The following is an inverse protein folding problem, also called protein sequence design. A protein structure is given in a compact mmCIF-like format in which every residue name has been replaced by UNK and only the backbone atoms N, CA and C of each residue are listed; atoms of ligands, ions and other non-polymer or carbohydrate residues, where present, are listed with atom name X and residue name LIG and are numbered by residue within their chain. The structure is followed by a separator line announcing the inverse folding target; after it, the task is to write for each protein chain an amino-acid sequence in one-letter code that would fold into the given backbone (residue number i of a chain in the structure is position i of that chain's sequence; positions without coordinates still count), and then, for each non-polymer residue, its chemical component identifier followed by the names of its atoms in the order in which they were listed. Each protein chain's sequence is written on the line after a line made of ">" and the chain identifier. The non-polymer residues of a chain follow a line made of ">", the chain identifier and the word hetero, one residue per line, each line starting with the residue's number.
data_IF_852676001889
#
_entry.id   IF_852676001889
#
_cell.length_a   1.000
_cell.length_b   1.000
_cell.length_c   1.000
_cell.angle_alpha   90.00
_cell.angle_beta   90.00
_cell.angle_gamma   90.00
#
_symmetry.space_group_name_H-M   'P 1'
#
loop_
_entity.id
_entity.type
_entity.pdbx_description
1 polymer ?
#
# COMPACT_ATOMS: atom_id res chain seq x y z
N UNK A 1 -17.44 0.72 5.88
CA UNK A 1 -16.70 0.60 4.79
C UNK A 1 -16.76 -0.82 4.45
N UNK A 2 -15.76 -1.14 3.69
CA UNK A 2 -15.58 -2.33 2.62
C UNK A 2 -14.20 -2.32 2.56
N UNK A 3 -14.06 -3.60 2.63
CA UNK A 3 -12.29 -4.05 2.85
C UNK A 3 -12.39 -4.89 1.51
N UNK A 4 -11.25 -4.48 0.63
CA UNK A 4 -11.31 -5.20 -1.04
C UNK A 4 -9.86 -5.69 -0.70
N UNK A 5 -10.12 -6.99 -1.42
CA UNK A 5 -8.92 -7.69 -1.53
C UNK A 5 -7.88 -6.99 -2.77
N UNK A 6 -6.75 -7.39 -2.16
CA UNK A 6 -5.40 -6.88 -2.54
C UNK A 6 -5.21 -7.57 -3.70
N UNK A 7 -5.32 -6.49 -5.06
CA UNK A 7 -4.65 -6.97 -6.58
C UNK A 7 -3.77 -7.77 -6.71
N UNK A 8 -3.28 -9.17 -7.32
CA UNK A 8 -2.15 -9.31 -7.71
C UNK A 8 -2.20 -9.30 -9.20
N UNK A 9 -1.82 -8.64 -9.43
CA UNK A 9 -0.85 -8.51 -11.29
C UNK A 9 0.14 -9.83 -11.44
N UNK A 10 -0.33 -10.63 -12.65
CA UNK A 10 0.77 -11.24 -13.03
C UNK A 10 2.26 -10.66 -12.87
N UNK A 11 1.86 -9.40 -13.97
CA UNK A 11 3.46 -8.84 -14.37
C UNK A 11 3.55 -8.16 -13.31
N UNK A 12 3.07 -7.62 -12.16
CA UNK A 12 4.06 -6.96 -10.72
C UNK A 12 4.45 -8.35 -10.40
N UNK A 13 4.11 -9.79 -10.33
CA UNK A 13 4.82 -10.93 -9.96
C UNK A 13 5.94 -11.08 -10.45
N UNK A 14 6.07 -10.74 -11.80
CA UNK A 14 7.27 -11.37 -12.63
C UNK A 14 8.52 -9.79 -12.33
N UNK A 15 7.81 -8.57 -11.65
CA UNK A 15 8.91 -7.89 -11.12
C UNK A 15 10.24 -8.64 -9.86
N UNK A 16 11.22 -7.51 -9.85
CA UNK A 16 12.08 -8.37 -8.94
C UNK A 16 11.24 -8.06 -7.47
N UNK A 17 11.32 -9.30 -6.43
CA UNK A 17 10.80 -9.16 -4.78
C UNK A 17 11.43 -7.96 -4.08
N UNK A 18 10.58 -7.09 -3.39
CA UNK A 18 11.25 -5.77 -3.03
C UNK A 18 11.96 -4.70 -3.62
N UNK A 19 11.74 -5.09 -4.96
CA UNK A 19 12.50 -3.57 -6.10
C UNK A 19 11.62 -2.46 -6.05
N UNK A 20 11.99 -1.39 -5.86
CA UNK A 20 11.03 -0.02 -6.40
C UNK A 20 9.97 -0.22 -7.34
N UNK A 21 10.21 -0.62 -8.14
CA UNK A 21 9.42 -0.95 -9.69
C UNK A 21 8.26 -1.73 -8.51
N UNK A 22 8.76 -3.02 -8.10
CA UNK A 22 7.49 -3.47 -8.02
C UNK A 22 6.67 -3.27 -6.57
N UNK A 23 7.18 -2.63 -5.60
CA UNK A 23 6.58 -1.85 -4.71
C UNK A 23 5.90 -0.58 -5.19
N UNK A 24 6.00 0.41 -6.87
CA UNK A 24 5.20 1.48 -6.94
C UNK A 24 4.37 1.00 -8.02
N UNK A 25 4.30 -0.48 -8.64
CA UNK A 25 3.00 -1.17 -9.37
C UNK A 25 2.33 -1.35 -8.69
N UNK A 26 2.98 -2.02 -7.55
CA UNK A 26 1.51 -2.49 -6.47
C UNK A 26 0.85 -1.84 -5.92
N UNK A 27 1.47 -0.56 -5.54
CA UNK A 27 0.70 0.76 -4.59
C UNK A 27 0.07 1.23 -5.55
N UNK A 28 0.05 1.81 -7.10
CA UNK A 28 -0.23 2.15 -7.93
C UNK A 28 -1.81 1.01 -8.12
N UNK A 29 -1.48 -0.17 -8.71
CA UNK A 29 -2.52 -1.10 -8.99
C UNK A 29 -3.71 -1.06 -7.45
N UNK A 30 -3.26 -0.96 -6.43
CA UNK A 30 -4.02 -0.78 -5.00
C UNK A 30 -4.70 0.90 -4.93
N UNK A 31 -4.33 1.80 -5.81
CA UNK A 31 -4.51 2.80 -5.28
C UNK A 31 -6.50 2.93 -4.97
N UNK A 32 -6.74 4.06 -4.29
CA UNK A 32 -8.08 4.09 -4.18
C UNK A 32 -8.94 2.69 -3.38
N UNK A 33 -8.51 1.89 -2.88
CA UNK A 33 -8.78 0.91 -2.12
C UNK A 33 -8.76 0.45 -0.90
N UNK A 34 -9.48 0.17 0.30
CA UNK A 34 -9.19 -0.03 1.94
C UNK A 34 -8.73 -1.13 1.65
N UNK A 35 -7.32 -1.80 2.32
CA UNK A 35 -6.66 -2.83 1.90
C UNK A 35 -5.80 -3.18 3.03
N UNK A 36 -5.64 -4.39 3.17
CA UNK A 36 -4.41 -4.66 4.11
C UNK A 36 -3.25 -5.14 3.61
N UNK A 37 -2.53 -3.82 4.81
CA UNK A 37 -0.87 -4.21 4.78
C UNK A 37 0.24 -5.08 4.47
N UNK A 38 -0.36 -5.91 5.16
CA UNK A 38 0.30 -7.86 5.42
C UNK A 38 -0.21 -8.01 3.76
N UNK A 39 -1.03 -8.04 3.30
CA UNK A 39 -1.38 -8.39 2.12
C UNK A 39 -0.70 -7.79 0.79
N UNK A 40 -0.77 -6.52 0.86
CA UNK A 40 0.10 -5.74 -0.15
C UNK A 40 1.54 -5.67 0.11
N UNK A 41 2.42 -5.89 1.25
CA UNK A 41 3.25 -6.27 1.11
C UNK A 41 4.14 -7.35 0.85
N UNK A 42 3.15 -8.49 0.89
CA UNK A 42 3.09 -9.79 0.05
C UNK A 42 3.28 -9.44 -1.34
N UNK A 43 2.37 -9.03 -1.91
CA UNK A 43 2.91 -8.62 -3.49
C UNK A 43 3.90 -7.74 -3.98
N UNK A 44 4.22 -7.09 -3.07
CA UNK A 44 5.87 -6.29 -3.21
C UNK A 44 6.90 -7.00 -2.66
N UNK A 45 6.41 -8.47 -2.41
CA UNK A 45 8.05 -9.02 -2.03
C UNK A 45 8.36 -8.72 -0.30
N UNK A 46 7.69 -8.03 0.33
CA UNK A 46 8.22 -7.54 1.23
C UNK A 46 7.55 -8.45 2.80
N UNK A 47 8.12 -8.56 4.17
CA UNK A 47 7.77 -8.40 5.27
C UNK A 47 7.29 -7.83 5.70
N UNK A 48 6.83 -7.97 6.81
CA UNK A 48 6.18 -6.95 7.64
C UNK A 48 7.18 -6.38 8.36
N UNK A 49 8.79 -6.43 8.76
CA UNK A 49 9.53 -6.20 9.16
C UNK A 49 10.21 -4.91 8.33
N UNK A 50 10.25 -5.05 6.93
CA UNK A 50 10.08 -4.19 5.88
C UNK A 50 9.35 -3.71 5.39
N UNK A 51 8.05 -3.00 6.19
CA UNK A 51 7.01 -2.12 5.73
C UNK A 51 8.11 -0.52 5.75
N UNK A 52 9.22 -0.17 6.33
CA UNK A 52 9.87 0.72 6.25
C UNK A 52 10.20 1.20 4.65
N UNK A 53 10.34 -0.21 4.23
CA UNK A 53 11.15 -0.18 2.69
C UNK A 53 9.97 0.66 1.88
N UNK A 54 9.24 0.49 1.81
CA UNK A 54 7.75 0.57 1.24
C UNK A 54 7.56 2.21 1.55
N UNK A 55 7.83 2.46 2.26
CA UNK A 55 7.59 3.69 2.84
C UNK A 55 8.88 4.46 2.29
N UNK A 56 10.12 4.19 2.35
CA UNK A 56 10.94 5.08 1.83
C UNK A 56 10.81 5.05 0.13
N UNK A 57 10.32 4.30 -0.24
CA UNK A 57 10.21 4.31 -2.00
C UNK A 57 8.83 5.00 -2.14
N UNK A 58 7.98 5.05 -1.12
CA UNK A 58 6.64 5.66 -1.56
C UNK A 58 6.96 7.41 -1.19
N UNK A 59 7.75 7.85 -0.27
CA UNK A 59 7.91 9.29 0.32
C UNK A 59 8.69 9.78 -1.02
N UNK A 60 8.70 9.73 -1.98
CA UNK A 60 9.57 10.25 -2.96
C UNK A 60 8.19 10.35 -4.55
N UNK A 61 6.93 10.11 -3.87
CA UNK A 61 5.86 10.26 -4.77
C UNK A 61 4.94 10.84 -4.56
N UNK A 62 3.89 10.88 -5.72
CA UNK A 62 2.39 11.70 -5.21
C UNK A 62 1.89 10.84 -4.44
N UNK A 63 1.91 9.58 -4.14
CA UNK A 63 1.22 8.41 -2.88
C UNK A 63 0.92 9.01 -1.36
N UNK A 64 -0.01 9.04 -1.49
CA UNK A 64 -0.09 9.19 -0.01
C UNK A 64 -0.91 8.14 0.83
N UNK A 65 -0.28 7.63 1.88
CA UNK A 65 -0.76 6.70 2.43
C UNK A 65 -1.43 7.09 4.38
N UNK A 66 -2.89 6.66 4.25
CA UNK A 66 -3.30 6.79 5.13
C UNK A 66 -3.54 5.56 6.15
N UNK A 67 -3.40 5.49 7.32
CA UNK A 67 -3.44 4.53 8.13
C UNK A 67 -4.97 4.37 8.73
N UNK A 68 -5.87 3.12 8.50
CA UNK A 68 -7.33 3.50 9.01
C UNK A 68 -7.21 3.04 10.59
N UNK A 69 -7.77 3.90 11.67
CA UNK A 69 -8.15 3.41 12.72
C UNK A 69 -9.04 2.64 12.95
N UNK A 70 -9.15 1.15 12.55
CA UNK A 70 -9.83 0.12 12.48
C UNK A 70 -9.09 -0.76 13.30
N UNK A 71 -9.48 -1.46 14.35
CA UNK A 71 -9.39 -2.21 15.39
C UNK A 71 -8.57 -3.47 15.01
N UNK A 72 -7.06 -3.76 15.37
CA UNK A 72 -6.26 -4.38 14.56
C UNK A 72 -5.82 -4.94 13.24
N UNK A 73 -6.80 -4.43 11.94
CA UNK A 73 -6.79 -5.17 10.95
C UNK A 73 -5.52 -4.69 10.19
N UNK A 74 -4.66 -3.54 10.49
CA UNK A 74 -3.36 -3.12 9.66
C UNK A 74 -3.83 -2.78 8.42
N UNK A 75 -5.06 -1.86 8.35
CA UNK A 75 -5.51 -1.53 6.91
C UNK A 75 -5.13 -0.29 6.56
N UNK A 76 -4.75 0.50 5.55
CA UNK A 76 -4.33 1.18 4.61
C UNK A 76 -5.02 1.82 3.16
N UNK A 77 -5.19 2.94 3.10
CA UNK A 77 -5.40 3.49 1.89
C UNK A 77 -4.35 3.94 0.99
N UNK A 78 -4.60 4.43 -0.13
CA UNK A 78 -3.12 4.77 -1.07
C UNK A 78 -4.12 5.86 -1.84
N UNK A 79 -4.04 6.66 -2.25
CA UNK A 79 -4.21 7.62 -2.90
C UNK A 79 -2.82 9.11 -3.41
N UNK A 80 -3.45 9.08 -4.73
CA UNK A 80 -2.54 10.19 -5.15
C UNK A 80 -3.62 11.56 -4.87
N UNK A 81 -4.33 11.86 -4.35
CA UNK A 81 -5.21 12.76 -3.39
C UNK A 81 -5.26 12.96 -2.12
N UNK A 82 -4.51 13.54 -1.68
CA UNK A 82 -4.07 14.52 -0.36
C UNK A 82 -5.80 14.86 0.29
N UNK A 83 -6.51 14.62 -0.52
CA UNK A 83 -8.55 14.76 0.27
C UNK A 83 -8.65 13.58 1.16
N UNK A 84 -8.75 13.41 2.68
CA UNK A 84 -9.15 12.88 3.45
C UNK A 84 -10.59 12.29 2.67
N UNK A 85 -10.77 11.36 2.37
CA UNK A 85 -11.83 10.54 2.24
C UNK A 85 -11.64 9.08 2.69
N UNK A 86 -11.09 8.91 3.92
CA UNK A 86 -11.31 8.22 5.07
C UNK A 86 -10.71 8.33 6.33
N UNK A 87 -11.35 7.92 7.22
CA UNK A 87 -10.57 8.40 8.70
C UNK A 87 -9.65 7.51 8.95
N UNK A 88 -8.53 8.27 9.05
CA UNK A 88 -7.60 7.52 9.44
C UNK A 88 -6.22 8.86 9.20
N UNK A 89 -4.78 8.37 10.13
CA UNK A 89 -4.07 8.97 10.13
C UNK A 89 -3.18 9.20 8.84
N UNK A 90 -2.91 10.17 7.83
CA UNK A 90 -2.48 10.09 6.84
C UNK A 90 -0.79 10.37 7.26
N UNK A 91 -0.20 9.38 6.68
CA UNK A 91 1.29 9.50 6.93
C UNK A 91 2.24 10.68 6.26
N UNK A 92 1.84 10.76 4.94
CA UNK A 92 2.77 11.91 4.16
C UNK A 92 1.79 12.71 4.25
#
# INVERSE_FOLDING_TARGET
>A
MRIKAVLRDSEILKLEAGSKERILAAAKKNSDRIISLLSLLKVMGLTFDQRTTMLDVIKNTKLHIWLLNDAQQHLIYISESNKQEVDGYNWQ
#
